data_IF_555448398774
#
_entry.id   IF_555448398774
#
_cell.length_a   1.000
_cell.length_b   1.000
_cell.length_c   1.000
_cell.angle_alpha   90.00
_cell.angle_beta   90.00
_cell.angle_gamma   90.00
#
_symmetry.space_group_name_H-M   'P 1'
#
loop_
_entity.id
_entity.type
_entity.pdbx_description
1 polymer ?
#
# COMPACT_ATOMS: atom_id res chain seq x y z
N UNK A 1 -0.58 -23.88 -17.73
CA UNK A 1 -0.03 -24.40 -16.74
C UNK A 1 1.07 -23.68 -15.52
N UNK A 2 0.25 -23.93 -14.58
CA UNK A 2 1.12 -23.21 -13.31
C UNK A 2 2.53 -24.26 -13.45
N UNK A 3 3.53 -23.86 -13.73
CA UNK A 3 4.97 -24.40 -13.71
C UNK A 3 5.87 -24.13 -12.39
N UNK A 4 5.33 -22.75 -11.93
CA UNK A 4 6.34 -22.20 -10.73
C UNK A 4 5.59 -22.30 -9.40
N UNK A 5 5.08 -23.08 -8.97
CA UNK A 5 4.35 -23.48 -7.96
C UNK A 5 5.00 -24.20 -6.94
N UNK A 6 5.88 -25.18 -7.24
CA UNK A 6 6.36 -26.15 -6.49
C UNK A 6 6.83 -26.01 -5.66
N UNK A 7 6.44 -26.12 -4.11
CA UNK A 7 6.89 -26.03 -3.04
C UNK A 7 6.49 -24.77 -2.42
N UNK A 8 5.29 -23.96 -3.23
CA UNK A 8 5.08 -23.02 -2.91
C UNK A 8 3.21 -23.11 -2.16
N UNK A 9 3.01 -22.20 -0.75
CA UNK A 9 1.43 -22.40 -0.26
C UNK A 9 0.92 -21.96 -1.45
N UNK A 10 -0.21 -22.59 -2.00
CA UNK A 10 -1.10 -22.27 -2.82
C UNK A 10 -2.60 -22.26 -1.66
N UNK A 11 -2.80 -22.81 -0.70
CA UNK A 11 -4.08 -22.45 -0.05
C UNK A 11 -3.50 -22.85 1.47
N UNK A 12 -4.03 -21.91 2.18
CA UNK A 12 -3.94 -22.35 3.90
C UNK A 12 -5.82 -22.77 4.48
N UNK A 13 -5.90 -23.21 5.63
CA UNK A 13 -6.95 -23.36 6.70
C UNK A 13 -6.47 -23.15 7.82
N UNK A 14 -7.35 -21.86 8.33
CA UNK A 14 -7.33 -21.85 9.65
C UNK A 14 -8.38 -21.94 10.60
N UNK A 15 -8.81 -22.80 11.55
CA UNK A 15 -9.67 -22.87 12.46
C UNK A 15 -9.74 -22.10 13.97
N UNK A 16 -11.41 -21.24 13.35
CA UNK A 16 -11.46 -20.01 14.67
C UNK A 16 -11.73 -20.96 16.27
N UNK A 17 -10.85 -20.86 17.21
CA UNK A 17 -11.10 -20.96 17.77
C UNK A 17 -12.54 -20.84 18.69
N UNK A 18 -12.60 -21.95 19.25
CA UNK A 18 -13.75 -22.19 20.54
C UNK A 18 -15.25 -21.85 19.17
N UNK A 19 -14.91 -22.46 17.87
CA UNK A 19 -15.69 -22.64 16.82
C UNK A 19 -15.89 -23.88 16.09
N UNK A 20 -16.36 -24.06 15.40
CA UNK A 20 -16.18 -25.29 14.05
C UNK A 20 -16.44 -23.93 12.66
N UNK A 21 -16.08 -23.25 12.55
CA UNK A 21 -15.57 -22.33 11.55
C UNK A 21 -14.46 -22.06 10.99
N UNK A 22 -14.06 -22.09 10.10
CA UNK A 22 -12.79 -22.33 9.32
C UNK A 22 -12.55 -21.01 8.12
N UNK A 23 -11.35 -20.26 9.09
CA UNK A 23 -10.91 -19.44 7.34
C UNK A 23 -9.84 -20.14 6.72
N UNK A 24 -10.57 -19.81 5.11
CA UNK A 24 -9.34 -20.44 4.31
C UNK A 24 -8.74 -18.97 3.61
N UNK A 25 -7.51 -19.64 2.64
CA UNK A 25 -6.29 -18.31 1.99
C UNK A 25 -6.46 -19.32 0.51
N UNK A 26 -6.69 -18.63 -0.16
CA UNK A 26 -5.79 -19.17 -1.73
C UNK A 26 -4.79 -18.14 -1.98
N UNK A 27 -3.57 -18.53 -2.73
CA UNK A 27 -2.31 -17.20 -3.54
C UNK A 27 -2.59 -17.98 -5.11
N UNK A 28 -2.71 -17.16 -6.16
CA UNK A 28 -2.77 -17.52 -7.08
C UNK A 28 -1.30 -16.13 -7.56
N UNK A 29 -0.03 -17.38 -8.48
CA UNK A 29 0.99 -16.83 -8.60
C UNK A 29 1.29 -16.72 -10.26
N UNK A 30 1.85 -16.06 -10.35
CA UNK A 30 2.52 -15.76 -11.89
C UNK A 30 3.17 -17.08 -12.16
N UNK A 31 3.92 -16.63 -13.80
CA UNK A 31 5.22 -17.71 -13.69
C UNK A 31 6.40 -17.47 -13.49
N UNK A 32 6.63 -16.70 -13.11
CA UNK A 32 7.77 -16.28 -11.56
C UNK A 32 8.04 -16.14 -10.93
N UNK A 33 6.41 -17.10 -10.21
CA UNK A 33 5.75 -17.37 -8.54
C UNK A 33 5.88 -16.32 -7.77
N UNK A 34 5.35 -14.91 -8.55
CA UNK A 34 5.06 -14.29 -7.86
C UNK A 34 3.91 -13.82 -7.19
N UNK A 35 2.94 -13.58 -6.36
CA UNK A 35 1.43 -13.81 -5.85
C UNK A 35 0.96 -12.73 -6.58
N UNK A 36 0.00 -13.08 -7.61
CA UNK A 36 -1.23 -12.24 -8.42
C UNK A 36 -2.22 -11.30 -7.28
N UNK A 37 -2.91 -12.77 -6.54
CA UNK A 37 -3.63 -12.93 -6.41
C UNK A 37 -3.76 -13.34 -4.93
N UNK A 38 -4.36 -12.75 -3.91
CA UNK A 38 -4.71 -13.56 -2.71
C UNK A 38 -5.92 -13.11 -2.49
N UNK A 39 -6.53 -14.73 -2.17
CA UNK A 39 -8.18 -14.23 -1.90
C UNK A 39 -8.56 -15.07 -0.50
N UNK A 40 -9.20 -15.07 0.54
CA UNK A 40 -9.47 -15.16 1.83
C UNK A 40 -10.95 -14.84 2.36
N UNK A 41 -11.32 -15.74 2.86
CA UNK A 41 -12.73 -15.81 3.74
C UNK A 41 -12.10 -14.99 5.33
N UNK A 42 -13.18 -13.97 5.36
CA UNK A 42 -12.76 -12.97 6.69
C UNK A 42 -14.06 -13.73 8.01
N UNK A 43 -14.20 -12.88 8.85
CA UNK A 43 -14.35 -13.60 10.09
C UNK A 43 -16.35 -13.60 9.42
N UNK A 44 -16.97 -12.87 8.80
CA UNK A 44 -17.91 -12.48 8.16
C UNK A 44 -18.73 -13.14 7.53
N UNK A 45 -17.74 -14.00 6.94
CA UNK A 45 -18.09 -15.28 6.35
C UNK A 45 -18.15 -14.66 4.13
N UNK A 46 -17.48 -13.46 4.23
CA UNK A 46 -17.49 -13.29 3.30
C UNK A 46 -15.71 -13.15 2.32
N UNK A 47 -15.71 -12.42 1.31
CA UNK A 47 -14.13 -13.31 0.74
C UNK A 47 -13.16 -11.64 0.14
N UNK A 48 -12.50 -11.71 1.12
CA UNK A 48 -11.28 -10.56 1.06
C UNK A 48 -10.00 -10.50 -0.57
N UNK A 49 -10.47 -10.01 -0.99
CA UNK A 49 -9.40 -10.08 -2.83
C UNK A 49 -8.37 -9.22 -2.88
N UNK A 50 -6.70 -9.23 -2.50
CA UNK A 50 -5.68 -8.38 -2.78
C UNK A 50 -5.40 -9.45 -4.18
N UNK A 51 -5.19 -8.47 -5.17
CA UNK A 51 -4.84 -8.41 -6.52
C UNK A 51 -3.35 -7.75 -6.54
N UNK A 52 -2.48 -7.85 -7.42
CA UNK A 52 -0.93 -7.21 -7.70
C UNK A 52 -0.73 -7.60 -8.90
N UNK A 53 -0.65 -6.16 -9.78
CA UNK A 53 -0.38 -6.01 -10.98
C UNK A 53 1.68 -5.56 -10.54
N UNK A 54 2.34 -6.55 -11.50
CA UNK A 54 3.70 -6.29 -11.62
C UNK A 54 4.52 -5.71 -12.76
N UNK A 55 5.22 -4.76 -12.65
CA UNK A 55 6.59 -4.73 -13.97
C UNK A 55 7.16 -5.93 -14.25
N UNK A 56 8.07 -5.74 -15.56
CA UNK A 56 8.83 -6.74 -16.00
C UNK A 56 9.86 -7.20 -14.78
N UNK A 57 10.04 -6.30 -14.05
CA UNK A 57 11.38 -6.31 -13.13
C UNK A 57 10.61 -6.60 -11.57
N UNK A 58 9.81 -6.75 -11.46
CA UNK A 58 8.97 -7.44 -10.54
C UNK A 58 8.41 -6.20 -9.56
N UNK A 59 9.13 -4.64 -9.70
CA UNK A 59 8.14 -4.06 -9.03
C UNK A 59 6.56 -4.11 -8.66
N UNK A 60 5.43 -3.61 -7.45
CA UNK A 60 4.15 -3.57 -7.57
C UNK A 60 4.15 -2.49 -8.21
N UNK A 61 3.46 -2.19 -9.59
CA UNK A 61 2.56 -1.12 -10.09
C UNK A 61 1.19 -0.88 -9.54
N UNK A 62 0.25 -1.60 -9.37
CA UNK A 62 -1.03 -1.61 -9.08
C UNK A 62 -1.24 -2.53 -8.03
N UNK A 63 -1.89 -2.42 -6.82
CA UNK A 63 -2.48 -3.11 -5.73
C UNK A 63 -3.62 -2.79 -5.79
N UNK A 64 -4.84 -3.74 -5.72
CA UNK A 64 -6.23 -3.71 -5.46
C UNK A 64 -6.20 -4.15 -4.11
N UNK A 65 -7.35 -4.04 -3.33
CA UNK A 65 -7.65 -4.56 -2.37
C UNK A 65 -9.24 -4.30 -2.01
N UNK A 66 -9.92 -5.63 -2.67
CA UNK A 66 -11.16 -5.76 -1.93
C UNK A 66 -11.68 -6.23 -0.92
N UNK A 67 -12.01 -5.45 0.06
CA UNK A 67 -12.59 -6.01 1.34
C UNK A 67 -14.40 -6.00 1.62
N UNK A 68 -14.96 -6.87 1.82
CA UNK A 68 -16.42 -7.11 2.05
C UNK A 68 -17.05 -7.32 3.36
N UNK A 69 -17.72 -6.56 4.03
CA UNK A 69 -18.43 -7.41 5.04
C UNK A 69 -19.75 -7.80 4.66
N UNK A 70 -20.44 -8.92 5.20
CA UNK A 70 -21.48 -9.56 5.28
C UNK A 70 -22.50 -9.66 6.64
N UNK A 71 -23.24 -9.78 6.78
CA UNK A 71 -23.96 -10.42 8.12
C UNK A 71 -24.07 -9.87 9.06
N UNK A 72 -23.67 -8.23 8.56
CA UNK A 72 -23.80 -7.26 9.53
C UNK A 72 -25.03 -5.82 9.33
N UNK A 73 -25.07 -5.08 9.99
CA UNK A 73 -25.86 -4.11 10.29
C UNK A 73 -25.46 -2.97 8.80
N UNK A 74 -24.24 -2.79 9.10
CA UNK A 74 -23.00 -2.04 8.59
C UNK A 74 -22.63 -3.26 7.33
N UNK A 75 -23.16 -3.84 6.79
CA UNK A 75 -23.18 -4.57 5.39
C UNK A 75 -22.37 -4.14 4.13
N UNK A 76 -21.25 -4.12 3.87
CA UNK A 76 -20.43 -3.07 2.81
C UNK A 76 -19.64 -3.13 2.17
N UNK A 77 -19.35 -3.08 0.46
CA UNK A 77 -17.67 -3.22 -0.08
C UNK A 77 -16.85 -2.43 -0.27
N UNK A 78 -15.60 -2.52 0.19
CA UNK A 78 -14.32 -1.57 -0.18
C UNK A 78 -13.68 -2.18 -1.03
N UNK A 79 -13.11 -0.90 -1.97
CA UNK A 79 -12.21 -1.41 -2.66
C UNK A 79 -11.10 -0.11 -2.85
N UNK A 80 -9.82 -0.33 -2.43
CA UNK A 80 -8.96 0.24 -2.49
C UNK A 80 -7.84 0.02 -3.78
N UNK A 81 -7.89 1.18 -4.58
CA UNK A 81 -6.81 0.80 -5.75
C UNK A 81 -5.37 1.82 -5.41
N UNK A 82 -4.16 1.38 -4.76
CA UNK A 82 -3.38 2.02 -4.64
C UNK A 82 -2.01 1.49 -6.20
N UNK A 83 -1.68 2.30 -6.60
CA UNK A 83 -0.37 2.94 -7.69
C UNK A 83 0.82 3.59 -7.42
N UNK A 84 1.53 2.68 -7.42
CA UNK A 84 2.91 3.23 -7.49
C UNK A 84 4.07 3.76 -8.73
N UNK A 85 4.45 4.83 -8.96
CA UNK A 85 5.11 4.92 -9.70
C UNK A 85 6.80 5.18 -9.19
N UNK A 86 7.57 4.68 -10.40
CA UNK A 86 9.16 4.54 -9.65
C UNK A 86 9.84 4.98 -10.73
N UNK A 87 11.04 5.62 -10.35
CA UNK A 87 12.12 6.53 -11.12
C UNK A 87 13.06 4.73 -11.91
N UNK A 88 14.13 5.44 -12.72
CA UNK A 88 14.81 4.42 -13.26
C UNK A 88 15.44 3.28 -12.41
N UNK A 89 16.04 4.13 -10.97
CA UNK A 89 16.79 2.90 -10.23
C UNK A 89 15.79 2.07 -9.36
N UNK A 90 14.91 1.88 -9.97
CA UNK A 90 13.38 1.19 -9.06
C UNK A 90 13.09 2.11 -7.60
N UNK A 91 13.35 2.60 -7.23
CA UNK A 91 12.50 4.08 -6.19
C UNK A 91 10.99 4.18 -6.34
N UNK A 92 10.58 4.17 -5.31
CA UNK A 92 8.90 4.39 -5.64
C UNK A 92 8.98 5.86 -5.61
N UNK A 93 8.53 7.14 -6.28
CA UNK A 93 8.81 8.17 -6.50
C UNK A 93 7.57 8.73 -6.10
N UNK A 94 6.46 8.20 -6.40
CA UNK A 94 5.17 8.11 -6.42
C UNK A 94 4.16 7.47 -5.56
N UNK A 95 3.19 7.65 -4.72
CA UNK A 95 2.13 6.50 -3.99
C UNK A 95 1.23 7.43 -4.37
N UNK A 96 -0.27 6.74 -4.55
CA UNK A 96 -1.42 7.21 -5.37
C UNK A 96 -2.61 6.05 -4.74
N UNK A 97 -3.81 6.43 -4.14
CA UNK A 97 -4.54 5.92 -3.86
C UNK A 97 -5.90 6.32 -4.09
N UNK A 98 -6.82 5.44 -4.89
CA UNK A 98 -8.47 5.93 -4.80
C UNK A 98 -9.45 4.69 -4.35
N UNK A 99 -10.58 5.44 -3.74
CA UNK A 99 -11.02 4.36 -2.75
C UNK A 99 -12.39 4.31 -3.16
N UNK A 100 -12.68 3.01 -3.27
CA UNK A 100 -14.82 3.33 -3.40
C UNK A 100 -15.20 2.45 -2.14
N UNK A 101 -16.42 2.67 -1.96
CA UNK A 101 -17.56 2.12 -0.27
C UNK A 101 -18.68 2.36 -0.82
N UNK A 102 -19.28 0.90 -0.60
CA UNK A 102 -20.96 0.80 -1.38
C UNK A 102 -21.71 1.89 -0.24
N UNK A 103 -21.38 2.02 0.86
CA UNK A 103 -22.29 3.45 2.12
C UNK A 103 -21.64 4.29 1.85
N UNK A 104 -20.03 4.81 1.50
CA UNK A 104 -19.79 5.90 1.74
C UNK A 104 -20.03 7.34 0.05
N UNK A 105 -19.52 6.32 -0.94
CA UNK A 105 -19.84 6.87 -1.95
C UNK A 105 -20.63 6.46 -3.17
N UNK A 106 -21.21 5.37 -2.84
CA UNK A 106 -22.13 4.24 -3.81
C UNK A 106 -21.36 3.60 -4.67
N UNK A 107 -20.16 3.05 -4.12
CA UNK A 107 -19.23 2.70 -5.18
C UNK A 107 -18.94 3.28 -6.44
N UNK A 108 -19.11 4.48 -6.22
CA UNK A 108 -17.92 5.25 -7.34
C UNK A 108 -16.59 5.01 -7.19
N UNK A 109 -15.79 5.05 -7.84
CA UNK A 109 -14.60 5.19 -8.22
C UNK A 109 -13.63 6.55 -8.30
N UNK A 110 -13.63 7.25 -7.25
CA UNK A 110 -12.80 8.71 -7.90
C UNK A 110 -11.69 8.78 -8.08
N UNK A 111 -11.31 9.87 -8.95
CA UNK A 111 -9.59 9.75 -9.13
C UNK A 111 -8.50 9.50 -8.46
N UNK A 112 -7.64 9.29 -8.29
CA UNK A 112 -6.39 9.11 -8.09
C UNK A 112 -6.03 10.06 -6.95
N UNK A 113 -5.96 9.53 -5.94
CA UNK A 113 -5.32 10.82 -5.04
C UNK A 113 -4.00 10.62 -4.47
N UNK A 114 -3.02 11.81 -4.27
CA UNK A 114 -1.68 11.58 -4.02
C UNK A 114 -1.47 11.23 -2.88
N UNK A 115 -0.79 10.80 -2.39
CA UNK A 115 -0.56 10.04 -0.51
C UNK A 115 0.90 10.53 -0.65
N UNK A 116 1.78 10.06 -1.02
CA UNK A 116 3.27 10.28 -0.71
C UNK A 116 3.58 10.96 -2.23
N UNK A 117 4.63 11.48 -2.17
CA UNK A 117 6.13 11.42 -2.83
C UNK A 117 7.17 11.57 -2.63
N UNK A 118 8.29 11.25 -3.13
CA UNK A 118 9.79 10.96 -2.18
C UNK A 118 10.45 11.68 -3.45
N UNK A 119 11.66 12.17 -3.17
CA UNK A 119 12.63 12.85 -3.88
C UNK A 119 14.05 12.59 -3.01
N UNK A 120 14.95 11.63 -3.81
CA UNK A 120 15.96 11.01 -3.79
C UNK A 120 17.06 11.78 -3.93
N UNK A 121 18.14 11.66 -3.43
CA UNK A 121 19.49 12.67 -3.59
C UNK A 121 20.62 11.82 -4.14
N UNK A 122 21.76 11.73 -5.13
CA UNK A 122 22.54 11.58 -5.82
C UNK A 122 23.32 10.29 -5.63
N UNK A 123 23.16 9.81 -4.36
CA UNK A 123 23.66 8.72 -3.95
C UNK A 123 22.42 7.53 -3.20
N UNK A 124 21.42 7.98 -3.63
CA UNK A 124 20.14 7.05 -3.52
C UNK A 124 19.17 7.22 -1.99
N UNK A 125 19.89 8.24 -1.14
CA UNK A 125 18.78 8.61 0.10
C UNK A 125 17.71 9.58 -0.35
N UNK A 126 16.53 9.18 0.68
CA UNK A 126 15.46 9.61 0.38
C UNK A 126 15.86 11.55 1.40
N UNK A 127 15.77 12.40 0.67
CA UNK A 127 16.43 13.42 0.53
C UNK A 127 15.02 14.19 1.19
N UNK A 128 13.66 14.09 0.25
CA UNK A 128 12.64 14.87 0.91
C UNK A 128 11.50 13.86 0.18
N UNK A 129 10.17 13.87 1.48
CA UNK A 129 9.02 13.18 1.38
C UNK A 129 7.80 13.98 1.86
N UNK A 130 6.73 14.41 0.74
CA UNK A 130 5.75 14.95 0.34
C UNK A 130 4.47 14.30 0.71
N UNK A 131 3.78 14.48 1.49
CA UNK A 131 2.49 13.85 2.29
C UNK A 131 1.38 14.58 1.52
N UNK A 132 0.07 13.82 1.17
CA UNK A 132 -0.89 14.51 0.36
C UNK A 132 -1.04 15.14 -1.03
N UNK A 133 -2.35 15.18 -1.54
CA UNK A 133 -2.31 16.20 -2.80
C UNK A 133 -1.77 17.84 -2.65
N UNK A 134 -2.46 18.07 -1.82
CA UNK A 134 -2.30 19.55 -0.87
C UNK A 134 -1.29 19.76 -0.39
N UNK A 135 0.18 18.88 -0.26
CA UNK A 135 1.61 19.18 0.28
C UNK A 135 0.90 19.38 1.49
N UNK A 136 0.39 18.55 2.52
CA UNK A 136 -0.27 18.66 3.71
C UNK A 136 1.06 18.68 4.65
N UNK A 137 2.32 18.22 4.36
CA UNK A 137 3.42 18.09 5.43
C UNK A 137 4.28 17.76 4.39
N UNK A 138 5.68 18.25 4.36
CA UNK A 138 6.54 17.90 3.65
C UNK A 138 8.04 17.31 4.96
N UNK A 139 8.63 16.66 4.94
CA UNK A 139 9.55 16.04 5.59
C UNK A 139 10.99 16.19 4.72
N UNK A 140 12.14 16.74 5.12
CA UNK A 140 13.08 16.73 4.54
C UNK A 140 14.22 16.08 5.56
N UNK A 141 14.84 15.80 5.08
CA UNK A 141 15.94 14.53 5.38
C UNK A 141 17.26 14.93 5.48
N UNK A 142 18.43 15.09 6.55
CA UNK A 142 19.77 15.43 6.76
C UNK A 142 20.23 14.08 7.16
N UNK A 143 20.87 13.90 5.94
CA UNK A 143 22.55 12.78 6.35
C UNK A 143 23.48 13.13 6.72
N UNK A 144 25.02 12.26 7.83
CA UNK A 144 26.06 12.65 7.59
C UNK A 144 26.98 11.86 6.23
N UNK A 145 27.67 12.12 6.35
CA UNK A 145 28.60 11.33 5.06
C UNK A 145 28.28 9.84 5.45
N UNK A 146 28.26 9.11 6.14
CA UNK A 146 27.95 7.36 6.41
C UNK A 146 26.77 6.97 6.38
N UNK A 147 25.45 8.40 5.43
CA UNK A 147 24.50 7.78 5.60
C UNK A 147 23.55 7.71 6.56
N UNK A 148 23.77 7.80 7.62
CA UNK A 148 22.96 8.15 9.08
C UNK A 148 22.30 8.87 9.08
N UNK A 149 20.68 9.20 9.71
CA UNK A 149 20.27 10.37 9.52
C UNK A 149 20.36 11.31 10.64
N UNK A 150 20.62 12.30 10.22
CA UNK A 150 20.62 13.69 11.69
C UNK A 150 19.73 13.81 12.02
N UNK A 151 18.55 13.93 11.27
CA UNK A 151 17.72 14.97 11.85
C UNK A 151 16.60 15.01 10.53
N UNK A 152 15.14 14.72 10.85
CA UNK A 152 14.39 15.23 10.04
C UNK A 152 13.62 16.84 10.40
N UNK A 153 13.54 17.71 9.40
CA UNK A 153 13.08 18.70 9.66
C UNK A 153 14.08 19.99 10.32
N UNK A 154 15.35 19.69 9.72
CA UNK A 154 15.99 20.45 10.88
C UNK A 154 16.10 21.39 11.47
N UNK A 155 15.64 22.63 9.92
CA UNK A 155 15.63 23.67 10.36
C UNK A 155 13.89 24.20 10.91
N UNK A 156 13.18 23.46 11.36
CA UNK A 156 11.97 24.08 12.16
C UNK A 156 11.94 24.79 13.27
N UNK A 157 12.84 24.22 13.90
CA UNK A 157 13.65 24.82 15.48
C UNK A 157 14.07 26.37 15.01
N UNK A 158 14.69 26.37 14.16
CA UNK A 158 15.38 27.53 13.88
C UNK A 158 14.49 28.69 12.72
N UNK A 159 13.29 28.65 12.64
CA UNK A 159 12.31 28.99 12.02
C UNK A 159 11.09 29.72 13.26
N UNK A 160 11.43 30.78 14.31
CA UNK A 160 10.42 31.17 15.22
C UNK A 160 8.60 31.54 14.42
N UNK A 161 8.62 30.70 13.60
CA UNK A 161 7.25 31.00 13.04
C UNK A 161 6.54 29.84 13.04
N UNK A 162 5.55 29.82 14.06
CA UNK A 162 4.35 28.94 14.02
C UNK A 162 3.35 28.45 12.86
N UNK A 163 3.29 27.39 12.35
CA UNK A 163 2.32 27.40 11.37
C UNK A 163 3.02 27.32 10.02
N UNK A 164 4.15 26.88 9.52
CA UNK A 164 4.57 26.24 8.29
C UNK A 164 3.93 25.01 8.09
N UNK A 165 4.44 24.63 6.97
CA UNK A 165 4.23 23.04 6.37
C UNK A 165 5.40 22.14 6.56
N UNK A 166 5.84 22.32 7.73
CA UNK A 166 7.48 21.81 7.85
C UNK A 166 6.99 21.62 9.51
N UNK A 167 6.24 20.85 10.32
CA UNK A 167 5.98 20.58 11.08
C UNK A 167 6.55 19.76 12.70
N UNK A 168 7.04 19.01 11.84
CA UNK A 168 8.20 17.42 12.62
C UNK A 168 9.20 17.34 11.64
#
# INVERSE_FOLDING_TARGET
QLKAVKGMPTWSQIKVLGTNTYLFSVTIYDEKGRPIQVQSTNITGSIDVATTQYSWAGQPLVIVQKQEIQNSSNAQISVVVTQMTYDDLARVIKTEKKVSNTLVNSNAMPAYKIIAQNEYDKIGQLKKKTLGSSNLETLNYDYNIRGWVLGMNRGYLATTGQGGPNRF
#
